data_IF_129641033091
#
_entry.id   IF_129641033091
#
_cell.length_a   1.000
_cell.length_b   1.000
_cell.length_c   1.000
_cell.angle_alpha   90.00
_cell.angle_beta   90.00
_cell.angle_gamma   90.00
#
_symmetry.space_group_name_H-M   'P 1'
#
loop_
_entity.id
_entity.type
_entity.pdbx_description
1 polymer ?
#
# COMPACT_ATOMS: atom_id res chain seq x y z
N UNK A 1 2.73 0.63 -13.83
CA UNK A 1 3.32 1.74 -14.49
C UNK A 1 4.73 1.96 -15.25
N UNK A 2 5.88 1.22 -14.71
CA UNK A 2 7.27 1.47 -15.44
C UNK A 2 7.58 0.42 -16.47
N UNK A 3 6.24 -0.68 -16.04
CA UNK A 3 6.17 -1.84 -17.60
C UNK A 3 5.92 -0.49 -18.69
N UNK A 4 5.30 0.28 -18.69
CA UNK A 4 4.42 0.97 -19.72
C UNK A 4 5.33 1.96 -19.93
N UNK A 5 6.46 2.54 -19.72
CA UNK A 5 7.67 3.38 -19.75
C UNK A 5 8.50 2.63 -20.06
N UNK A 6 8.50 1.33 -19.87
CA UNK A 6 9.80 0.02 -20.81
C UNK A 6 9.27 0.07 -21.99
N UNK A 7 7.73 -0.38 -22.13
CA UNK A 7 7.41 -0.64 -23.69
C UNK A 7 7.44 0.86 -24.66
N UNK A 8 7.58 2.06 -24.31
CA UNK A 8 7.82 3.02 -24.71
C UNK A 8 9.10 3.54 -25.05
N UNK A 9 9.98 2.97 -24.30
CA UNK A 9 11.84 3.02 -24.65
C UNK A 9 11.76 3.79 -23.49
N UNK A 10 11.11 4.83 -22.27
CA UNK A 10 11.16 5.83 -22.03
C UNK A 10 12.03 5.17 -20.53
N UNK A 11 13.67 5.37 -20.57
CA UNK A 11 14.48 4.77 -19.64
C UNK A 11 14.18 6.16 -18.23
N UNK A 12 14.24 6.82 -18.09
CA UNK A 12 13.83 7.86 -17.15
C UNK A 12 13.57 9.75 -17.56
N UNK A 13 13.03 10.32 -16.67
CA UNK A 13 12.38 11.19 -16.86
C UNK A 13 13.57 12.32 -15.92
N UNK A 14 14.43 13.57 -16.46
CA UNK A 14 15.11 14.23 -15.72
C UNK A 14 14.55 15.84 -15.55
N UNK A 15 14.56 16.07 -14.22
CA UNK A 15 13.86 17.86 -14.05
C UNK A 15 15.15 18.41 -13.69
N UNK A 16 14.96 19.96 -14.22
CA UNK A 16 16.01 20.61 -13.90
C UNK A 16 15.57 22.05 -13.71
N UNK A 17 15.01 22.11 -12.11
CA UNK A 17 14.70 23.24 -11.96
C UNK A 17 15.05 25.05 -11.46
N UNK A 18 16.72 24.72 -12.09
CA UNK A 18 17.60 25.78 -12.13
C UNK A 18 16.66 26.96 -12.53
N UNK A 19 15.53 27.14 -13.63
CA UNK A 19 15.38 28.10 -14.32
C UNK A 19 13.45 28.08 -13.67
N UNK A 20 13.53 27.65 -13.14
CA UNK A 20 12.28 27.44 -12.70
C UNK A 20 11.56 28.30 -11.48
N UNK A 21 10.26 28.75 -11.91
CA UNK A 21 9.54 29.38 -10.49
C UNK A 21 8.69 28.83 -9.94
N UNK A 22 8.69 28.76 -8.50
CA UNK A 22 7.96 28.36 -7.53
C UNK A 22 6.88 29.10 -7.69
N UNK A 23 5.59 27.96 -7.72
CA UNK A 23 4.15 28.51 -7.87
C UNK A 23 3.72 29.39 -6.23
N UNK A 24 3.58 30.74 -6.92
CA UNK A 24 3.06 31.98 -6.02
C UNK A 24 1.78 31.52 -5.29
N UNK A 25 1.39 31.46 -3.73
CA UNK A 25 -0.08 32.18 -3.49
C UNK A 25 -0.85 33.30 -4.47
N UNK A 26 -1.98 33.43 -3.97
CA UNK A 26 -3.01 34.65 -4.54
C UNK A 26 -3.01 35.13 -3.20
N UNK A 27 -3.06 34.67 -2.11
CA UNK A 27 -2.74 34.97 -0.54
C UNK A 27 -1.41 34.68 -0.07
N UNK A 28 -0.63 35.37 0.03
CA UNK A 28 0.51 34.84 0.23
C UNK A 28 0.84 34.66 2.00
N UNK A 29 0.62 35.98 2.60
CA UNK A 29 0.14 35.79 3.95
C UNK A 29 -0.91 34.72 4.79
N UNK A 30 -1.97 34.40 4.29
CA UNK A 30 -2.75 33.61 4.78
C UNK A 30 -2.45 32.54 4.18
N UNK A 31 -1.67 32.09 3.09
CA UNK A 31 -1.43 30.47 2.37
C UNK A 31 0.16 29.98 3.60
N UNK A 32 0.73 31.12 3.90
CA UNK A 32 1.69 30.91 4.54
C UNK A 32 1.02 30.23 6.31
N UNK A 33 0.32 31.19 6.82
CA UNK A 33 -0.63 30.55 8.29
C UNK A 33 -1.61 29.81 8.04
N UNK A 34 -2.18 29.18 6.85
CA UNK A 34 -3.01 27.85 6.95
C UNK A 34 -2.00 27.14 6.67
N UNK A 35 -0.24 27.02 5.69
CA UNK A 35 0.75 26.05 5.63
C UNK A 35 1.36 25.75 7.28
N UNK A 36 1.33 26.76 8.35
CA UNK A 36 1.92 26.64 9.71
C UNK A 36 1.18 26.14 10.49
N UNK A 37 -0.57 26.22 10.17
CA UNK A 37 -1.58 25.75 10.55
C UNK A 37 -1.49 23.63 10.39
N UNK A 38 -1.59 23.79 9.05
CA UNK A 38 -1.35 21.84 8.50
C UNK A 38 -0.12 21.43 8.97
N UNK A 39 1.51 22.71 9.24
CA UNK A 39 2.25 21.70 9.46
C UNK A 39 2.12 21.25 11.27
N UNK A 40 1.62 22.08 12.08
CA UNK A 40 1.31 21.76 13.17
C UNK A 40 0.21 20.51 13.13
N UNK A 41 -1.08 20.71 13.14
CA UNK A 41 -1.67 19.47 13.26
C UNK A 41 -1.24 18.40 12.62
N UNK A 42 -0.01 18.35 11.84
CA UNK A 42 0.25 16.71 11.61
C UNK A 42 0.98 16.75 12.86
N UNK A 43 2.00 17.53 13.02
CA UNK A 43 3.10 17.23 14.23
C UNK A 43 2.04 16.92 15.46
N UNK A 44 1.28 17.54 15.70
CA UNK A 44 0.47 17.31 16.72
C UNK A 44 -0.22 16.21 17.09
N UNK A 45 -0.50 15.19 15.75
CA UNK A 45 -1.59 14.60 15.30
C UNK A 45 -1.03 13.06 16.34
N UNK A 46 -2.00 11.87 16.52
CA UNK A 46 -1.69 10.94 17.12
C UNK A 46 -0.67 9.86 16.42
N UNK A 47 -0.65 9.72 15.44
CA UNK A 47 0.49 8.98 14.46
C UNK A 47 1.42 9.43 14.34
N UNK A 48 1.66 10.62 14.25
CA UNK A 48 3.05 11.09 13.41
C UNK A 48 4.49 11.18 14.66
N UNK A 49 3.98 10.56 16.12
CA UNK A 49 5.32 9.88 16.95
C UNK A 49 5.69 8.68 16.92
N UNK A 50 4.82 8.02 16.31
CA UNK A 50 4.93 6.41 16.28
C UNK A 50 5.16 6.44 14.51
N UNK A 51 5.15 6.86 13.74
CA UNK A 51 5.31 6.88 12.41
C UNK A 51 6.62 7.49 12.62
N UNK A 52 7.27 8.44 12.92
CA UNK A 52 8.36 8.69 13.12
C UNK A 52 9.34 7.98 13.84
N UNK A 53 9.15 7.31 14.67
CA UNK A 53 9.64 5.94 15.43
C UNK A 53 9.54 5.20 14.90
N UNK A 54 8.72 4.43 14.71
CA UNK A 54 8.74 3.10 14.02
C UNK A 54 8.30 2.58 12.33
N UNK A 55 8.43 3.51 11.88
CA UNK A 55 8.10 3.99 10.55
C UNK A 55 6.67 2.77 10.51
N UNK A 56 5.83 2.83 8.89
CA UNK A 56 5.34 1.69 8.85
C UNK A 56 5.13 0.54 9.63
N UNK A 57 6.78 0.03 9.35
CA UNK A 57 6.53 -1.50 9.88
C UNK A 57 5.96 -2.17 11.97
N UNK A 58 5.36 -0.82 11.92
CA UNK A 58 4.63 -1.02 13.09
C UNK A 58 3.40 -1.72 12.96
N UNK A 59 3.00 -1.42 11.81
CA UNK A 59 2.21 -2.69 11.26
C UNK A 59 1.81 -4.10 11.31
N UNK A 60 3.16 -4.87 11.36
CA UNK A 60 3.38 -6.20 11.52
C UNK A 60 2.91 -6.89 12.67
N UNK A 61 2.96 -5.84 13.90
CA UNK A 61 2.15 -6.21 15.27
C UNK A 61 0.74 -5.94 15.42
N UNK A 62 0.23 -4.69 14.62
CA UNK A 62 -1.17 -4.20 14.98
C UNK A 62 -1.99 -4.76 13.66
N UNK A 63 -1.52 -5.66 12.65
CA UNK A 63 -2.38 -6.28 12.10
C UNK A 63 -2.11 -8.38 12.07
N UNK A 64 -1.10 -8.53 12.91
CA UNK A 64 -0.95 -9.62 13.06
C UNK A 64 -1.92 -9.98 14.16
N UNK A 65 -2.18 -9.05 15.14
CA UNK A 65 -3.11 -9.08 16.79
C UNK A 65 -4.58 -8.87 15.86
N UNK A 66 -4.88 -8.54 14.94
CA UNK A 66 -6.27 -8.33 14.40
C UNK A 66 -6.63 -9.35 13.57
N UNK A 67 -5.31 -10.08 13.23
CA UNK A 67 -5.66 -11.57 12.38
C UNK A 67 -5.48 -10.73 10.77
N UNK A 68 -4.99 -9.90 10.63
CA UNK A 68 -5.14 -9.38 9.06
C UNK A 68 -3.80 -9.50 8.31
N UNK A 69 -2.56 -10.00 9.25
CA UNK A 69 -1.13 -9.99 8.14
C UNK A 69 -1.13 -11.11 7.30
N UNK A 70 -1.10 -10.91 6.10
CA UNK A 70 -1.03 -12.63 5.17
C UNK A 70 -0.03 -12.67 5.13
N UNK A 71 0.06 -14.03 5.55
CA UNK A 71 1.02 -15.27 5.66
C UNK A 71 0.68 -16.55 5.16
N UNK A 72 1.69 -17.19 4.67
CA UNK A 72 1.79 -17.99 3.79
C UNK A 72 0.76 -18.48 2.89
N UNK A 73 0.84 -16.97 1.65
CA UNK A 73 -0.12 -16.91 0.03
C UNK A 73 -1.92 -16.80 1.36
N UNK A 74 -1.86 -15.66 1.74
CA UNK A 74 -2.84 -15.34 2.28
C UNK A 74 -3.39 -16.50 2.65
N UNK A 75 -3.07 -17.59 3.62
CA UNK A 75 -3.60 -18.70 4.42
C UNK A 75 -4.05 -18.54 5.67
N UNK A 76 -3.49 -17.93 6.34
CA UNK A 76 -3.14 -16.87 7.67
C UNK A 76 -3.11 -15.59 7.92
N UNK A 77 -3.98 -15.06 8.82
CA UNK A 77 -4.03 -13.88 9.03
C UNK A 77 -3.37 -13.33 10.56
N UNK A 78 -2.02 -14.37 11.14
CA UNK A 78 -1.20 -14.19 11.86
C UNK A 78 -0.25 -14.93 11.63
N UNK A 79 0.97 -14.58 11.75
CA UNK A 79 2.48 -15.36 11.48
C UNK A 79 3.45 -15.29 12.92
N UNK A 80 3.68 -16.68 13.04
CA UNK A 80 3.91 -17.66 14.88
C UNK A 80 5.31 -16.36 15.08
N UNK A 81 5.74 -16.29 13.76
CA UNK A 81 7.25 -15.44 14.10
C UNK A 81 7.21 -13.99 13.44
N UNK A 82 5.98 -12.84 13.65
CA UNK A 82 6.17 -11.73 13.85
C UNK A 82 7.36 -10.93 14.28
N UNK A 83 7.68 -11.42 15.18
CA UNK A 83 8.58 -10.91 16.42
C UNK A 83 10.07 -11.05 15.42
N UNK A 84 10.42 -11.69 14.60
CA UNK A 84 11.60 -11.55 13.90
C UNK A 84 11.03 -10.56 12.58
N UNK A 85 10.22 -9.89 12.43
CA UNK A 85 10.51 -8.74 11.40
C UNK A 85 9.31 -7.61 11.72
N UNK A 86 8.94 -7.66 12.76
CA UNK A 86 8.71 -6.26 12.96
C UNK A 86 9.15 -5.28 13.40
N UNK A 87 8.80 -4.15 13.84
CA UNK A 87 9.26 -2.54 13.91
C UNK A 87 10.40 -2.97 15.36
N UNK A 88 10.13 -3.54 15.97
CA UNK A 88 10.86 -3.68 17.26
C UNK A 88 12.06 -4.34 16.97
N UNK A 89 12.24 -5.25 16.17
CA UNK A 89 12.78 -6.46 16.03
C UNK A 89 14.41 -5.26 14.52
N UNK A 90 13.30 -4.48 14.13
CA UNK A 90 14.48 -3.61 13.19
C UNK A 90 14.95 -2.65 13.68
N UNK A 91 14.21 -1.82 15.00
CA UNK A 91 15.07 -1.02 15.80
C UNK A 91 16.35 -1.74 16.37
N UNK A 92 16.02 -3.00 16.93
CA UNK A 92 16.91 -3.89 17.39
C UNK A 92 18.08 -3.70 16.58
N UNK A 93 18.32 -4.44 15.64
CA UNK A 93 19.01 -4.43 14.36
C UNK A 93 19.57 -3.46 13.80
N UNK A 94 19.00 -1.96 13.95
CA UNK A 94 19.28 -1.09 13.04
C UNK A 94 20.53 -0.22 14.31
N UNK A 95 19.80 -0.35 15.55
CA UNK A 95 20.64 0.38 16.89
C UNK A 95 22.23 -0.57 17.01
N UNK A 96 22.02 -1.75 16.87
CA UNK A 96 22.99 -2.82 17.03
C UNK A 96 24.07 -2.39 15.89
N UNK A 97 23.80 -1.93 14.87
CA UNK A 97 24.68 -2.46 13.23
C UNK A 97 25.55 -0.69 13.00
N UNK A 98 24.38 0.43 13.56
CA UNK A 98 24.78 1.74 12.88
C UNK A 98 24.66 2.80 14.12
N UNK A 99 24.48 1.94 15.40
CA UNK A 99 23.96 3.18 16.58
C UNK A 99 22.50 4.18 16.16
N UNK A 100 22.09 4.09 15.61
CA UNK A 100 20.45 4.82 15.14
C UNK A 100 18.77 4.03 15.35
N UNK A 101 18.35 4.95 16.31
CA UNK A 101 17.01 4.31 16.25
C UNK A 101 16.00 5.49 15.57
N UNK A 102 14.85 4.79 15.39
CA UNK A 102 13.64 5.80 14.57
C UNK A 102 14.06 5.23 12.98
N UNK A 103 12.46 5.42 12.15
CA UNK A 103 12.91 5.40 10.64
C UNK A 103 13.43 6.75 10.26
N UNK A 104 13.08 8.13 10.46
CA UNK A 104 13.63 9.49 10.59
C UNK A 104 14.08 9.65 9.31
N UNK A 105 13.71 9.02 8.17
CA UNK A 105 14.06 9.37 6.97
C UNK A 105 12.91 9.97 6.14
N UNK A 106 13.22 11.13 5.24
CA UNK A 106 12.20 12.08 5.13
C UNK A 106 12.06 11.73 3.42
N UNK A 107 10.78 12.00 2.74
CA UNK A 107 10.59 11.80 1.50
C UNK A 107 11.16 13.18 0.46
N UNK A 108 10.60 14.20 1.21
CA UNK A 108 10.95 15.74 1.05
C UNK A 108 11.64 16.31 1.64
N UNK A 109 12.20 17.93 1.99
CA UNK A 109 12.55 18.40 3.06
C UNK A 109 11.63 19.36 4.14
N UNK A 110 10.68 18.90 3.68
CA UNK A 110 9.47 19.79 4.83
C UNK A 110 8.37 19.05 4.90
N UNK A 111 8.83 17.31 4.75
CA UNK A 111 8.34 16.10 5.44
C UNK A 111 8.21 16.55 7.47
N UNK A 112 7.45 16.24 7.78
CA UNK A 112 7.69 16.57 9.44
C UNK A 112 7.17 15.34 10.02
N UNK A 113 6.93 14.58 9.39
CA UNK A 113 6.22 12.70 9.62
C UNK A 113 7.46 11.72 9.28
N UNK A 114 8.94 12.01 8.34
CA UNK A 114 10.28 10.84 8.34
C UNK A 114 9.69 9.57 8.66
N UNK A 115 8.59 9.07 8.24
CA UNK A 115 8.04 7.93 8.65
C UNK A 115 8.86 6.63 7.94
N UNK A 116 9.88 7.13 6.60
CA UNK A 116 11.14 5.96 6.23
C UNK A 116 11.88 5.38 6.84
N UNK A 117 12.42 3.91 7.06
CA UNK A 117 12.90 2.91 8.12
C UNK A 117 14.24 3.35 6.33
N UNK A 118 15.64 2.98 7.29
CA UNK A 118 16.47 2.50 6.54
C UNK A 118 17.29 1.51 6.88
N UNK A 119 17.52 0.31 6.14
CA UNK A 119 18.28 -0.96 6.52
C UNK A 119 19.72 -0.78 6.35
N UNK A 120 20.23 -1.51 7.35
CA UNK A 120 21.79 -1.57 7.05
C UNK A 120 22.58 -3.02 7.67
N UNK A 121 23.13 -3.43 6.61
CA UNK A 121 23.84 -5.07 6.65
C UNK A 121 24.77 -4.85 7.96
N UNK A 122 24.98 -6.14 8.06
CA UNK A 122 26.02 -6.26 9.56
C UNK A 122 26.98 -5.34 9.83
N UNK A 123 27.95 -4.89 8.44
CA UNK A 123 28.95 -4.34 8.41
C UNK A 123 28.54 -2.71 8.33
N UNK A 124 27.58 -1.92 8.64
CA UNK A 124 26.69 -1.13 9.06
C UNK A 124 26.95 -0.43 7.40
N UNK A 125 26.67 -0.99 6.37
CA UNK A 125 26.49 -0.12 4.55
C UNK A 125 25.14 -0.45 4.36
N UNK A 126 24.53 0.55 3.94
CA UNK A 126 23.18 1.03 3.47
C UNK A 126 22.76 -0.11 2.59
N UNK A 127 22.00 -0.94 2.96
CA UNK A 127 20.79 -1.93 1.91
C UNK A 127 19.49 -1.36 1.44
N UNK A 128 18.91 -0.65 2.12
CA UNK A 128 17.73 -0.27 1.57
C UNK A 128 17.10 0.87 2.31
N UNK A 129 16.25 1.13 1.80
CA UNK A 129 15.17 2.69 2.88
C UNK A 129 13.91 2.34 1.79
N UNK A 130 12.85 2.84 2.42
CA UNK A 130 11.40 2.49 1.93
C UNK A 130 11.22 1.03 2.77
N UNK A 131 11.65 0.40 3.65
CA UNK A 131 11.70 -0.83 4.28
C UNK A 131 10.54 -0.82 4.81
N UNK A 132 9.32 -0.67 4.35
CA UNK A 132 7.84 -0.14 4.50
C UNK A 132 7.38 -1.75 4.77
N UNK A 133 6.38 -1.40 5.55
CA UNK A 133 5.15 -2.32 6.02
C UNK A 133 4.77 -4.01 4.93
N UNK A 134 4.23 -3.22 4.14
CA UNK A 134 4.15 -3.82 2.98
C UNK A 134 5.30 -4.95 2.78
N UNK A 135 6.33 -4.24 2.08
CA UNK A 135 7.60 -5.72 1.83
C UNK A 135 7.74 -6.10 2.56
N UNK A 136 7.38 -5.98 4.07
CA UNK A 136 7.87 -6.83 4.91
C UNK A 136 7.01 -7.74 5.25
N UNK A 137 5.86 -7.55 4.89
CA UNK A 137 4.62 -8.45 5.21
C UNK A 137 4.28 -9.58 3.99
N UNK A 138 4.77 -8.81 2.69
CA UNK A 138 4.42 -9.29 1.52
C UNK A 138 5.67 -10.72 1.12
N UNK A 139 6.99 -10.40 1.32
CA UNK A 139 7.48 -10.77 1.19
C UNK A 139 8.91 -11.23 2.09
N UNK A 140 8.01 -10.97 3.41
CA UNK A 140 8.26 -11.92 4.73
C UNK A 140 7.43 -12.96 5.03
N UNK A 141 6.38 -12.80 6.17
CA UNK A 141 5.22 -13.73 6.31
C UNK A 141 4.49 -14.09 5.05
N UNK A 142 4.45 -13.65 4.29
CA UNK A 142 3.13 -13.83 3.30
C UNK A 142 4.43 -15.27 2.20
N UNK A 143 5.44 -14.78 2.47
CA UNK A 143 6.16 -16.22 1.97
C UNK A 143 6.78 -16.91 3.20
N UNK A 144 6.53 -16.78 4.08
CA UNK A 144 6.99 -17.63 5.41
C UNK A 144 8.32 -17.42 5.63
N UNK A 145 8.85 -16.35 5.33
CA UNK A 145 10.50 -15.39 5.85
C UNK A 145 10.57 -15.17 6.69
N UNK A 146 11.80 -15.08 8.02
CA UNK A 146 11.76 -14.55 8.87
C UNK A 146 13.00 -13.66 8.54
N UNK A 147 13.81 -13.88 7.84
CA UNK A 147 14.97 -13.14 7.87
C UNK A 147 15.06 -11.92 7.21
N UNK A 148 14.71 -10.48 8.37
CA UNK A 148 14.87 -9.33 7.90
C UNK A 148 16.10 -8.86 6.85
N UNK A 149 17.48 -9.74 6.79
CA UNK A 149 18.08 -9.39 6.11
C UNK A 149 18.10 -9.78 4.73
N UNK A 150 17.55 -10.54 4.78
CA UNK A 150 16.74 -11.69 3.35
C UNK A 150 15.98 -10.66 2.99
N UNK A 151 14.88 -9.97 3.38
CA UNK A 151 13.84 -9.01 3.06
C UNK A 151 14.44 -8.07 2.47
N UNK A 152 15.41 -7.50 3.06
CA UNK A 152 15.83 -5.83 2.95
C UNK A 152 16.74 -6.15 1.19
N UNK A 153 17.42 -7.37 0.75
CA UNK A 153 17.79 -7.85 -0.05
C UNK A 153 16.98 -7.74 -1.00
N UNK A 154 16.00 -8.54 -1.33
CA UNK A 154 14.60 -8.92 -1.65
C UNK A 154 14.33 -7.14 -1.96
N UNK A 155 13.51 -6.52 -1.34
CA UNK A 155 13.48 -4.67 -1.09
C UNK A 155 14.29 -4.17 -2.21
N UNK A 156 15.81 -4.36 -2.28
CA UNK A 156 16.41 -3.45 -2.78
C UNK A 156 16.74 -3.74 -4.08
N UNK A 157 16.56 -5.51 -4.29
CA UNK A 157 16.33 -6.00 -5.38
C UNK A 157 15.37 -4.97 -6.44
N UNK A 158 13.99 -5.20 -5.85
CA UNK A 158 12.81 -4.62 -6.43
C UNK A 158 13.19 -3.34 -6.67
N UNK A 159 13.30 -2.49 -5.63
CA UNK A 159 13.89 -1.11 -6.25
C UNK A 159 14.37 -1.00 -7.33
N UNK A 160 15.91 -1.56 -7.32
CA UNK A 160 16.60 -1.20 -8.75
C UNK A 160 16.08 -1.80 -9.62
N UNK A 161 15.46 -2.94 -9.79
CA UNK A 161 14.63 -3.24 -11.19
C UNK A 161 13.17 -2.81 -11.16
N UNK A 162 12.22 -2.29 -10.67
CA UNK A 162 11.78 -1.23 -10.74
C UNK A 162 10.46 -1.89 -10.47
N UNK A 163 10.26 -3.22 -9.68
CA UNK A 163 9.34 -4.56 -9.31
C UNK A 163 8.49 -3.83 -8.07
N UNK A 164 7.32 -3.91 -8.04
CA UNK A 164 6.49 -4.13 -6.75
C UNK A 164 7.02 -4.81 -6.16
N UNK A 165 6.89 -4.71 -4.77
CA UNK A 165 7.38 -5.62 -3.55
C UNK A 165 6.00 -6.47 -3.25
N UNK A 166 4.76 -5.98 -3.64
CA UNK A 166 3.62 -6.13 -3.29
C UNK A 166 3.37 -7.78 -4.00
N UNK A 167 3.15 -6.77 -5.45
CA UNK A 167 2.89 -8.12 -6.63
C UNK A 167 3.99 -9.15 -6.26
N UNK A 168 5.32 -8.84 -6.14
CA UNK A 168 6.32 -9.79 -6.36
C UNK A 168 6.40 -10.76 -5.15
N UNK A 169 5.63 -10.00 -3.62
CA UNK A 169 5.60 -10.82 -2.76
C UNK A 169 4.29 -11.94 -2.88
N UNK A 170 2.93 -11.44 -3.63
CA UNK A 170 1.85 -12.12 -3.63
C UNK A 170 2.28 -13.04 -4.65
N UNK A 171 3.10 -13.08 -5.92
CA UNK A 171 3.48 -13.91 -6.75
C UNK A 171 4.31 -15.00 -5.78
N UNK A 172 5.58 -14.55 -5.06
CA UNK A 172 6.23 -15.79 -5.25
C UNK A 172 5.52 -16.30 -3.75
N UNK A 173 4.64 -15.85 -2.71
CA UNK A 173 3.73 -17.31 -2.31
C UNK A 173 2.59 -17.71 -2.82
N UNK A 174 2.47 -17.74 -4.01
CA UNK A 174 1.42 -18.29 -5.08
C UNK A 174 2.43 -19.81 -5.69
N UNK A 175 3.49 -19.77 -5.89
CA UNK A 175 4.35 -20.67 -6.57
C UNK A 175 4.53 -21.33 -5.53
N UNK A 176 4.15 -21.42 -4.59
CA UNK A 176 4.19 -23.03 -3.54
C UNK A 176 3.04 -23.49 -4.15
N UNK A 177 1.86 -23.58 -4.57
CA UNK A 177 0.89 -23.87 -4.91
C UNK A 177 1.82 -24.79 -6.04
N UNK A 178 2.12 -24.32 -6.83
CA UNK A 178 3.25 -25.24 -7.88
C UNK A 178 4.18 -25.90 -7.94
N UNK A 179 4.36 -26.07 -6.41
CA UNK A 179 5.45 -26.37 -5.97
C UNK A 179 7.33 -25.66 -6.54
N UNK A 180 7.35 -24.88 -7.17
CA UNK A 180 8.12 -23.96 -7.78
C UNK A 180 8.74 -23.00 -6.47
N UNK A 181 8.12 -23.11 -5.00
CA UNK A 181 9.00 -22.63 -4.39
C UNK A 181 8.06 -22.71 -3.03
N UNK A 182 9.23 -22.85 -1.62
CA UNK A 182 8.45 -23.62 -0.24
C UNK A 182 8.75 -22.46 0.77
N UNK A 183 7.63 -22.29 1.55
CA UNK A 183 7.59 -20.62 2.77
C UNK A 183 9.13 -21.01 3.40
N UNK A 184 9.56 -20.42 3.58
CA UNK A 184 10.67 -19.64 4.61
C UNK A 184 11.54 -20.28 3.64
N UNK A 185 11.66 -20.72 2.64
CA UNK A 185 13.15 -20.51 1.48
C UNK A 185 13.16 -19.31 0.90
N UNK A 186 14.11 -18.33 2.07
CA UNK A 186 14.46 -17.22 1.61
C UNK A 186 15.39 -16.71 0.56
N UNK A 187 16.41 -17.88 -0.29
CA UNK A 187 17.12 -17.85 -0.98
C UNK A 187 16.34 -18.21 -2.47
N UNK A 188 15.93 -19.01 -2.49
CA UNK A 188 14.78 -19.72 -3.33
C UNK A 188 13.75 -18.23 -4.02
N UNK A 189 13.02 -17.46 -3.09
CA UNK A 189 13.02 -16.30 -3.27
C UNK A 189 13.79 -15.29 -3.59
N UNK A 190 14.81 -14.84 -2.95
CA UNK A 190 15.62 -14.33 -3.73
C UNK A 190 15.86 -14.57 -5.28
N UNK A 191 16.37 -15.84 -5.39
CA UNK A 191 16.55 -16.28 -6.76
C UNK A 191 15.41 -15.65 -7.92
N UNK A 192 14.30 -16.22 -7.32
CA UNK A 192 12.86 -15.70 -8.09
C UNK A 192 13.00 -14.04 -8.35
N UNK A 193 13.31 -13.47 -8.00
CA UNK A 193 13.28 -12.33 -7.81
C UNK A 193 14.22 -11.53 -9.29
N UNK A 194 15.39 -12.27 -8.88
CA UNK A 194 16.48 -11.95 -9.86
C UNK A 194 16.13 -12.83 -11.15
N UNK A 195 15.34 -14.07 -11.23
CA UNK A 195 15.09 -14.80 -12.76
C UNK A 195 14.27 -13.78 -13.20
N UNK A 196 13.26 -12.89 -12.66
CA UNK A 196 12.18 -12.09 -13.19
C UNK A 196 12.98 -10.65 -14.04
N UNK A 197 14.25 -10.27 -13.30
CA UNK A 197 15.03 -9.01 -13.55
C UNK A 197 15.80 -9.59 -15.04
N UNK A 198 16.20 -10.99 -14.55
CA UNK A 198 16.95 -12.13 -15.99
C UNK A 198 16.12 -11.63 -17.16
N UNK A 199 15.19 -12.21 -16.68
CA UNK A 199 14.02 -12.74 -18.17
C UNK A 199 14.05 -13.65 -18.56
N UNK A 200 14.72 -14.90 -17.35
CA UNK A 200 14.67 -16.42 -17.75
C UNK A 200 13.13 -17.02 -18.59
N UNK A 201 13.01 -18.03 -18.41
CA UNK A 201 11.30 -18.63 -18.79
C UNK A 201 10.34 -18.50 -17.48
N UNK A 202 10.88 -19.06 -16.59
CA UNK A 202 10.46 -19.10 -15.24
C UNK A 202 10.23 -17.41 -14.84
N UNK A 203 11.40 -16.88 -14.96
CA UNK A 203 11.42 -15.19 -14.68
C UNK A 203 10.31 -14.91 -15.37
N UNK A 204 10.10 -14.69 -16.78
CA UNK A 204 9.01 -13.87 -17.31
C UNK A 204 7.95 -14.74 -16.72
N UNK A 205 7.44 -15.67 -16.46
CA UNK A 205 5.87 -15.79 -15.44
C UNK A 205 5.74 -15.65 -14.30
N UNK A 206 7.08 -15.02 -13.65
CA UNK A 206 7.08 -14.40 -11.99
C UNK A 206 6.88 -12.87 -12.30
N UNK A 207 7.47 -12.58 -13.16
CA UNK A 207 7.42 -10.95 -13.80
C UNK A 207 6.27 -10.36 -14.14
N UNK A 208 5.44 -11.16 -14.87
CA UNK A 208 4.00 -10.97 -15.24
C UNK A 208 2.74 -10.96 -14.35
N UNK A 209 3.17 -11.01 -13.03
CA UNK A 209 2.28 -10.89 -11.74
C UNK A 209 1.72 -12.15 -11.21
N UNK A 210 0.50 -12.24 -10.24
CA UNK A 210 0.32 -12.79 -9.87
C UNK A 210 -0.81 -13.87 -10.51
N UNK A 211 -1.89 -12.94 -11.24
CA UNK A 211 -2.68 -13.40 -11.86
C UNK A 211 -2.27 -13.93 -13.33
N UNK A 212 -1.66 -13.72 -13.59
CA UNK A 212 -0.97 -14.03 -15.22
C UNK A 212 -0.06 -15.63 -14.95
N UNK A 213 1.02 -15.55 -13.61
CA UNK A 213 1.18 -16.26 -12.98
C UNK A 213 0.20 -17.89 -12.78
N UNK A 214 -0.75 -17.42 -11.94
CA UNK A 214 -1.75 -18.07 -11.40
C UNK A 214 -2.44 -19.06 -12.57
N UNK A 215 -2.72 -18.28 -14.33
CA UNK A 215 -3.20 -18.58 -14.91
C UNK A 215 -2.59 -20.08 -16.09
N UNK A 216 -0.99 -19.07 -15.76
CA UNK A 216 0.00 -20.33 -16.76
C UNK A 216 0.55 -21.47 -16.06
N UNK A 217 0.11 -21.64 -14.85
CA UNK A 217 0.59 -22.67 -13.72
C UNK A 217 -0.82 -23.50 -13.38
N UNK A 218 -2.30 -23.09 -14.11
CA UNK A 218 -3.18 -23.90 -13.36
C UNK A 218 -3.69 -23.37 -12.03
N UNK A 219 -3.30 -22.07 -11.63
CA UNK A 219 -3.60 -22.14 -10.25
C UNK A 219 -5.30 -21.35 -9.90
N UNK A 220 -5.62 -21.85 -9.31
CA UNK A 220 -7.34 -21.19 -8.74
C UNK A 220 -7.23 -20.28 -7.19
N UNK A 221 -6.50 -20.82 -6.49
CA UNK A 221 -6.76 -20.50 -5.39
C UNK A 221 -6.02 -18.57 -5.49
N UNK A 222 -5.95 -17.92 -6.36
CA UNK A 222 -5.27 -16.66 -6.58
C UNK A 222 -5.74 -15.38 -5.46
N UNK A 223 -4.64 -14.75 -4.84
CA UNK A 223 -5.40 -13.89 -3.89
C UNK A 223 -5.01 -12.51 -4.82
N UNK A 224 -6.03 -12.26 -5.92
CA UNK A 224 -5.63 -11.17 -6.47
C UNK A 224 -7.57 -10.42 -6.56
N UNK A 225 -7.22 -8.83 -6.99
CA UNK A 225 -8.60 -7.84 -7.19
C UNK A 225 -8.44 -6.95 -8.43
N UNK A 226 -8.94 -7.42 -9.61
CA UNK A 226 -9.07 -6.80 -10.50
C UNK A 226 -7.44 -7.52 -11.24
N UNK A 227 -6.92 -8.49 -11.34
CA UNK A 227 -5.58 -9.06 -11.40
C UNK A 227 -4.09 -8.39 -10.70
N UNK A 228 -4.81 -7.73 -10.28
CA UNK A 228 -3.52 -7.10 -8.77
C UNK A 228 -3.80 -7.94 -7.64
N UNK A 229 -2.70 -8.29 -6.85
CA UNK A 229 -2.18 -8.52 -5.84
C UNK A 229 -2.75 -7.64 -4.68
N UNK A 230 -3.62 -8.50 -3.70
CA UNK A 230 -4.00 -8.32 -3.10
C UNK A 230 -3.35 -7.76 -1.51
N UNK A 231 -2.88 -6.86 -1.47
CA UNK A 231 -1.59 -5.87 -0.27
C UNK A 231 -2.04 -6.74 1.63
N UNK A 232 -1.07 -6.44 2.64
CA UNK A 232 -0.56 -6.98 4.03
C UNK A 232 -1.67 -6.31 4.73
N UNK A 233 -2.85 -6.24 4.48
CA UNK A 233 -4.21 -6.06 5.02
C UNK A 233 -5.12 -7.05 4.47
N UNK A 234 -5.51 -8.30 4.90
CA UNK A 234 -6.27 -9.58 4.92
C UNK A 234 -7.71 -8.93 4.54
N UNK A 235 -8.24 -9.26 3.22
CA UNK A 235 -9.65 -8.72 3.60
C UNK A 235 -10.58 -9.63 3.85
N UNK A 236 -10.47 -10.85 4.11
CA UNK A 236 -11.42 -11.50 5.33
C UNK A 236 -11.91 -10.90 6.78
N UNK A 237 -10.40 -10.34 7.14
CA UNK A 237 -10.55 -9.82 8.65
C UNK A 237 -10.61 -8.16 8.11
N UNK A 238 -9.86 -7.15 7.09
CA UNK A 238 -9.97 -6.45 6.78
C UNK A 238 -10.94 -5.98 5.81
N UNK A 239 -12.75 -6.20 6.19
CA UNK A 239 -13.86 -6.03 5.20
C UNK A 239 -14.07 -4.64 4.67
N UNK A 240 -13.63 -3.49 5.50
CA UNK A 240 -13.89 -1.89 4.87
C UNK A 240 -12.61 -1.91 4.07
N UNK A 241 -11.30 -2.21 3.74
CA UNK A 241 -10.32 -2.31 3.16
C UNK A 241 -10.49 -3.23 1.67
N UNK A 242 -11.22 -4.34 2.17
CA UNK A 242 -11.69 -5.04 1.16
C UNK A 242 -12.71 -4.42 0.01
N UNK A 243 -13.41 -3.68 0.75
CA UNK A 243 -14.57 -3.14 -0.27
C UNK A 243 -13.20 -1.83 -0.80
N UNK A 244 -12.01 -1.50 -0.75
CA UNK A 244 -11.76 -0.02 -1.65
C UNK A 244 -10.79 -1.73 -2.27
N UNK A 245 -10.61 -2.44 -2.60
CA UNK A 245 -9.79 -3.12 -3.28
C UNK A 245 -10.37 -3.73 -4.50
N UNK A 246 -12.36 -4.13 -4.27
CA UNK A 246 -12.98 -4.12 -4.69
C UNK A 246 -13.23 -3.19 -5.92
N UNK A 247 -13.65 -1.94 -4.88
CA UNK A 247 -14.23 -0.76 -5.67
C UNK A 247 -13.32 0.02 -6.57
N UNK A 248 -12.21 0.27 -6.24
CA UNK A 248 -11.14 1.12 -6.52
C UNK A 248 -10.85 0.63 -8.12
N UNK A 249 -10.93 1.84 -9.29
CA UNK A 249 -10.43 2.06 -10.12
C UNK A 249 -9.49 1.28 -10.53
N UNK A 250 -8.12 1.51 -9.95
CA UNK A 250 -7.01 1.24 -10.15
C UNK A 250 -6.59 -0.69 -9.29
N UNK A 251 -7.23 -1.21 -9.21
CA UNK A 251 -7.31 -2.65 -8.65
C UNK A 251 -7.18 -2.77 -7.14
N UNK A 252 -6.61 -3.87 -6.76
CA UNK A 252 -6.28 -4.10 -5.38
C UNK A 252 -5.19 -3.26 -4.81
N UNK A 253 -5.83 -2.15 -4.02
CA UNK A 253 -4.85 -1.32 -3.30
C UNK A 253 -5.43 -0.51 -2.40
N UNK A 254 -4.62 -0.31 -0.82
CA UNK A 254 -5.51 -0.45 0.46
C UNK A 254 -4.76 1.31 0.16
N UNK A 255 -3.82 2.14 -0.15
CA UNK A 255 -3.93 3.30 -0.77
C UNK A 255 -4.40 3.92 -0.96
N UNK A 256 -5.32 3.07 -1.65
CA UNK A 256 -6.75 4.06 -2.38
C UNK A 256 -7.91 4.68 -1.14
N UNK A 257 -7.63 4.36 -0.24
CA UNK A 257 -8.89 4.69 1.15
C UNK A 257 -8.60 3.85 2.35
N UNK A 258 -7.92 4.78 3.36
CA UNK A 258 -7.38 4.27 4.78
C UNK A 258 -9.16 4.11 6.13
N UNK A 259 -9.10 3.25 5.78
CA UNK A 259 -10.37 2.96 6.89
C UNK A 259 -10.25 2.34 8.24
N UNK A 260 -10.33 3.44 9.01
CA UNK A 260 -10.08 3.50 10.35
C UNK A 260 -10.73 2.72 11.24
N UNK A 261 -11.66 2.69 11.25
CA UNK A 261 -12.82 1.40 11.77
C UNK A 261 -12.94 0.40 11.40
N UNK A 262 -12.12 -0.67 12.05
CA UNK A 262 -12.53 -1.83 11.13
C UNK A 262 -13.13 -2.79 11.65
N UNK A 263 -14.18 -2.90 12.09
CA UNK A 263 -14.79 -4.44 13.09
C UNK A 263 -14.79 -5.36 12.13
N UNK A 264 -14.96 -7.10 12.95
CA UNK A 264 -15.11 -7.91 11.81
C UNK A 264 -16.77 -8.12 11.52
N UNK A 265 -17.58 -7.52 12.04
CA UNK A 265 -18.77 -7.12 11.51
C UNK A 265 -18.73 -6.85 9.58
N UNK A 266 -19.66 -7.56 9.41
CA UNK A 266 -19.84 -7.03 7.79
C UNK A 266 -20.65 -6.03 7.84
N UNK A 267 -21.75 -5.06 8.87
CA UNK A 267 -22.39 -3.77 8.50
C UNK A 267 -21.52 -2.97 8.39
N UNK A 268 -22.54 -1.77 7.79
CA UNK A 268 -22.08 -0.93 7.40
C UNK A 268 -20.40 -0.88 6.67
N UNK A 269 -19.25 -2.12 6.04
CA UNK A 269 -18.59 -1.84 5.14
C UNK A 269 -18.26 -1.19 4.07
N UNK A 270 -19.52 -0.74 3.23
CA UNK A 270 -19.56 -0.44 2.21
C UNK A 270 -19.49 0.83 2.30
N UNK A 271 -20.17 1.33 3.54
CA UNK A 271 -20.23 2.56 3.56
C UNK A 271 -18.97 3.16 4.19
N UNK A 272 -17.79 2.65 4.72
CA UNK A 272 -17.01 2.90 4.99
C UNK A 272 -15.62 2.98 4.52
N UNK A 273 -15.94 1.82 3.30
CA UNK A 273 -14.86 1.71 2.01
C UNK A 273 -15.12 3.14 1.37
N UNK A 274 -16.27 3.42 1.30
CA UNK A 274 -16.87 4.63 -0.06
C UNK A 274 -16.54 5.61 0.25
N UNK A 275 -16.48 6.35 2.10
CA UNK A 275 -16.21 7.18 2.48
C UNK A 275 -14.58 7.79 2.31
N UNK A 276 -13.88 6.32 2.72
CA UNK A 276 -12.28 6.51 2.86
C UNK A 276 -11.94 6.73 1.46
N UNK A 277 -12.55 5.97 0.68
CA UNK A 277 -12.09 5.92 -0.94
C UNK A 277 -12.40 7.38 -1.61
N UNK A 278 -13.36 8.21 -1.52
CA UNK A 278 -13.84 9.19 -1.67
C UNK A 278 -12.81 10.14 -1.27
N UNK A 279 -12.27 10.17 -0.11
CA UNK A 279 -12.14 11.24 0.65
C UNK A 279 -10.55 11.02 0.32
N UNK A 280 -9.67 9.92 0.22
CA UNK A 280 -8.32 9.62 0.15
C UNK A 280 -8.18 10.19 -1.50
N UNK A 281 -8.99 9.30 -2.52
CA UNK A 281 -8.99 10.28 -3.81
C UNK A 281 -8.82 11.98 -3.93
N UNK A 282 -9.56 12.80 -2.89
CA UNK A 282 -9.76 13.68 -2.94
C UNK A 282 -7.85 14.92 -2.38
N UNK A 283 -7.72 14.04 -1.28
CA UNK A 283 -6.30 14.32 -0.91
C UNK A 283 -5.40 13.64 -1.93
N UNK A 284 -4.97 12.45 -2.56
CA UNK A 284 -4.16 12.37 -4.22
C UNK A 284 -4.28 13.37 -4.74
N UNK A 285 -5.60 14.26 -5.34
CA UNK A 285 -5.84 15.33 -6.22
C UNK A 285 -4.79 16.84 -5.57
N UNK A 286 -4.28 16.95 -3.97
CA UNK A 286 -3.64 17.95 -3.55
C UNK A 286 -2.41 17.93 -3.57
N UNK A 287 -1.77 16.43 -4.12
CA UNK A 287 -0.11 15.86 -3.99
C UNK A 287 0.34 15.92 -2.25
N UNK A 288 -0.62 15.99 -1.51
CA UNK A 288 -0.40 16.03 -0.24
C UNK A 288 -0.17 14.54 0.25
N UNK A 289 1.26 14.32 1.21
CA UNK A 289 1.30 12.68 1.73
C UNK A 289 -0.30 11.89 2.43
N UNK A 290 -0.93 10.70 2.12
CA UNK A 290 -1.61 10.04 3.04
C UNK A 290 -1.53 9.91 4.71
N UNK A 291 -0.13 9.59 4.84
CA UNK A 291 0.37 10.05 6.48
C UNK A 291 0.48 11.47 7.27
N UNK A 292 -0.19 12.61 5.94
CA UNK A 292 -0.80 13.92 6.89
C UNK A 292 -1.84 13.45 7.54
N UNK A 293 -2.66 12.17 7.58
CA UNK A 293 -3.58 11.99 8.36
C UNK A 293 -4.69 12.82 8.27
N UNK A 294 -4.86 13.80 7.18
CA UNK A 294 -5.26 15.30 7.11
C UNK A 294 -7.35 14.83 6.33
N UNK A 295 -7.12 14.05 6.20
CA UNK A 295 -8.06 13.66 5.56
C UNK A 295 -9.38 13.93 5.51
N UNK A 296 -10.06 14.23 7.20
CA UNK A 296 -11.47 14.55 7.63
C UNK A 296 -10.69 16.09 7.90
N UNK A 297 -9.47 16.68 7.80
CA UNK A 297 -9.21 17.60 8.33
C UNK A 297 -9.67 18.96 7.37
N UNK A 298 -10.59 19.03 7.04
CA UNK A 298 -11.35 20.13 5.85
C UNK A 298 -10.84 21.40 6.33
N UNK A 299 -11.19 21.82 7.36
CA UNK A 299 -10.69 23.33 7.46
C UNK A 299 -9.20 23.78 6.61
N UNK A 300 -8.46 23.07 6.82
CA UNK A 300 -7.05 22.94 7.06
C UNK A 300 -6.92 22.84 5.59
N UNK A 301 -7.27 22.01 5.20
CA UNK A 301 -7.08 21.52 3.60
C UNK A 301 -7.73 22.67 2.79
N UNK A 302 -8.96 22.85 2.34
CA UNK A 302 -9.60 24.01 2.12
C UNK A 302 -8.85 24.93 2.27
N UNK A 303 -8.23 25.47 3.77
CA UNK A 303 -7.59 27.22 3.82
C UNK A 303 -6.36 26.91 3.29
N UNK A 304 -5.70 25.43 2.49
CA UNK A 304 -4.28 25.86 2.36
C UNK A 304 -5.14 25.89 0.56
N UNK A 305 -5.82 25.56 -0.09
CA UNK A 305 -6.53 25.48 -1.46
C UNK A 305 -6.85 27.07 -1.79
N UNK A 306 -7.84 27.27 -1.18
CA UNK A 306 -7.88 28.84 -1.18
C UNK A 306 -6.83 29.72 -1.33
N UNK A 307 -6.05 29.91 -0.50
CA UNK A 307 -5.18 30.73 -0.48
C UNK A 307 -4.03 30.32 -1.28
N UNK A 308 -4.08 29.84 -1.94
CA UNK A 308 -2.67 28.97 -2.58
C UNK A 308 -3.52 29.37 -4.30
N UNK A 309 -4.61 29.03 -4.93
CA UNK A 309 -5.32 28.93 -5.97
C UNK A 309 -6.09 30.83 -6.18
N UNK A 310 -7.05 30.91 -4.71
CA UNK A 310 -7.55 32.11 -5.00
C UNK A 310 -8.76 31.71 -5.27
N UNK A 311 -9.38 30.57 -4.75
CA UNK A 311 -10.64 29.69 -5.03
C UNK A 311 -11.34 30.04 -3.63
N UNK A 312 -12.66 29.81 -3.47
CA UNK A 312 -13.87 29.51 -2.11
C UNK A 312 -14.72 28.01 -2.11
N UNK A 313 -13.59 26.87 -2.21
CA UNK A 313 -13.64 26.13 -2.04
C UNK A 313 -14.69 25.07 -0.48
N UNK A 314 -15.32 24.56 -0.36
CA UNK A 314 -16.17 24.45 0.88
C UNK A 314 -15.75 23.12 1.08
N UNK A 315 -16.11 22.77 1.85
CA UNK A 315 -16.28 20.91 2.64
C UNK A 315 -17.00 20.49 1.68
N UNK A 316 -17.96 20.48 1.08
CA UNK A 316 -18.85 20.14 0.19
C UNK A 316 -18.28 19.60 -1.41
N UNK A 317 -17.60 20.66 -2.12
CA UNK A 317 -16.46 21.17 -3.25
C UNK A 317 -15.72 20.01 -2.86
N UNK A 318 -14.67 20.04 -2.15
CA UNK A 318 -13.53 18.90 -1.44
C UNK A 318 -13.83 17.90 -1.72
N UNK A 319 -15.33 16.90 -0.89
CA UNK A 319 -15.54 15.35 -1.18
C UNK A 319 -16.45 15.71 -2.87
N UNK A 320 -16.86 16.44 -2.97
CA UNK A 320 -17.32 16.71 -4.40
C UNK A 320 -16.44 16.08 -5.34
N UNK A 321 -15.27 16.61 -5.46
CA UNK A 321 -14.20 16.99 -6.22
C UNK A 321 -13.34 15.30 -6.08
N UNK A 322 -13.02 14.66 -4.79
CA UNK A 322 -12.73 12.61 -4.61
C UNK A 322 -13.94 12.14 -5.67
N UNK A 323 -15.53 12.36 -5.41
CA UNK A 323 -16.39 11.85 -6.27
C UNK A 323 -15.97 12.00 -7.78
N UNK A 324 -16.03 13.22 -8.13
CA UNK A 324 -16.16 13.18 -9.93
C UNK A 324 -14.36 12.71 -10.18
N UNK A 325 -13.40 12.64 -9.46
CA UNK A 325 -12.24 11.79 -10.28
C UNK A 325 -12.35 10.47 -10.05
N UNK A 326 -13.13 9.63 -9.06
CA UNK A 326 -13.85 8.71 -8.88
C UNK A 326 -14.82 7.87 -10.24
N UNK A 327 -15.21 8.60 -10.30
CA UNK A 327 -16.36 8.49 -11.59
C UNK A 327 -15.75 8.44 -13.07
N UNK A 328 -14.85 9.42 -13.14
CA UNK A 328 -14.39 9.75 -14.25
C UNK A 328 -13.25 8.28 -14.66
N UNK A 329 -12.59 8.10 -13.74
CA UNK A 329 -11.86 6.31 -13.48
C UNK A 329 -12.47 5.73 -13.34
N UNK A 330 -13.34 5.51 -12.80
CA UNK A 330 -14.40 4.01 -13.51
C UNK A 330 -15.13 4.30 -14.76
N UNK A 331 -15.57 5.54 -15.29
CA UNK A 331 -15.62 5.49 -16.95
C UNK A 331 -14.26 5.07 -18.10
N UNK A 332 -13.15 5.40 -16.97
CA UNK A 332 -12.06 4.97 -18.34
C UNK A 332 -12.10 3.82 -18.10
N UNK A 333 -12.28 2.75 -17.27
CA UNK A 333 -12.50 1.47 -16.83
C UNK A 333 -13.84 0.65 -17.41
N UNK A 334 -14.86 1.47 -17.29
CA UNK A 334 -16.27 0.71 -18.08
C UNK A 334 -15.90 1.15 -19.70
N UNK A 335 -14.79 2.02 -20.37
CA UNK A 335 -14.75 2.06 -21.70
C UNK A 335 -13.60 1.47 -21.93
N UNK A 336 -12.68 1.05 -20.87
CA UNK A 336 -11.50 -0.28 -21.55
C UNK A 336 -12.16 -1.35 -21.57
N UNK A 337 -13.38 -1.95 -20.96
CA UNK A 337 -13.81 -3.42 -20.97
C UNK A 337 -13.62 -4.05 -19.29
N UNK A 338 -13.44 -3.11 -18.39
CA UNK A 338 -13.63 -3.31 -16.99
C UNK A 338 -14.97 -3.25 -16.53
N UNK A 339 -15.96 -3.60 -16.54
CA UNK A 339 -17.36 -3.56 -15.91
C UNK A 339 -17.77 -4.44 -14.32
N UNK A 340 -18.63 -3.97 -14.04
CA UNK A 340 -19.13 -4.03 -12.79
C UNK A 340 -19.06 -5.70 -11.82
N UNK A 341 -18.97 -6.58 -13.06
CA UNK A 341 -18.42 -7.86 -13.07
C UNK A 341 -17.38 -7.91 -12.25
N UNK A 342 -16.29 -7.34 -12.29
CA UNK A 342 -14.98 -6.70 -11.92
C UNK A 342 -14.60 -6.25 -10.50
N UNK A 343 -16.05 -5.57 -9.95
CA UNK A 343 -15.66 -5.61 -8.58
C UNK A 343 -16.49 -6.42 -7.51
N UNK A 344 -15.75 -7.65 -7.35
CA UNK A 344 -15.18 -8.76 -6.30
C UNK A 344 -14.18 -9.38 -6.32
N UNK A 345 -14.19 -10.00 -5.04
CA UNK A 345 -13.19 -11.15 -4.07
C UNK A 345 -13.32 -12.03 -5.09
N UNK A 346 -12.09 -12.90 -5.26
CA UNK A 346 -11.97 -14.20 -5.85
C UNK A 346 -12.81 -15.00 -4.34
N UNK A 347 -13.12 -16.04 -4.79
CA UNK A 347 -14.79 -17.00 -4.24
C UNK A 347 -13.98 -17.63 -3.22
N UNK A 348 -12.83 -17.90 -3.12
CA UNK A 348 -12.21 -18.81 -2.18
C UNK A 348 -12.39 -17.92 -0.81
N UNK A 349 -12.00 -16.52 -1.03
CA UNK A 349 -11.92 -15.71 0.61
C UNK A 349 -13.40 -15.77 1.07
N UNK A 350 -14.86 -16.15 0.26
CA UNK A 350 -16.03 -15.91 0.78
C UNK A 350 -16.33 -16.99 1.62
N UNK A 351 -15.01 -18.66 1.38
CA UNK A 351 -15.86 -19.99 1.90
C UNK A 351 -14.33 -20.14 2.99
N UNK A 352 -13.34 -20.03 2.37
CA UNK A 352 -12.14 -20.55 3.29
C UNK A 352 -12.01 -19.23 4.57
N UNK A 353 -12.30 -19.92 6.03
CA UNK A 353 -11.82 -19.16 7.14
C UNK A 353 -9.81 -19.04 7.06
N UNK A 354 -10.10 -17.71 7.79
CA UNK A 354 -8.66 -16.86 7.96
C UNK A 354 -8.42 -16.78 9.43
N UNK A 355 -7.59 -17.89 9.93
CA UNK A 355 -6.90 -18.02 11.29
C UNK A 355 -6.09 -17.05 11.74
N UNK A 356 -6.22 -16.81 12.89
CA UNK A 356 -6.77 -17.23 13.79
C UNK A 356 -8.34 -16.63 14.36
N UNK A 357 -8.94 -15.87 13.50
CA UNK A 357 -10.54 -15.51 13.58
C UNK A 357 -10.89 -16.19 13.11
N UNK A 358 -11.03 -16.68 11.98
CA UNK A 358 -11.71 -18.01 11.51
C UNK A 358 -12.78 -16.81 10.64
N UNK A 359 -12.85 -15.95 9.97
CA UNK A 359 -13.20 -14.94 9.60
C UNK A 359 -13.10 -15.31 7.87
N UNK A 360 -14.55 -15.45 7.05
CA UNK A 360 -14.31 -14.90 5.61
C UNK A 360 -15.09 -13.22 5.48
N UNK A 361 -14.96 -13.38 4.00
CA UNK A 361 -15.63 -12.64 3.48
C UNK A 361 -17.18 -12.34 3.24
N UNK A 362 -17.86 -11.66 4.13
CA UNK A 362 -19.29 -11.86 4.43
C UNK A 362 -20.18 -10.73 3.90
N UNK A 363 -19.80 -9.62 3.09
CA UNK A 363 -20.15 -8.45 2.79
C UNK A 363 -21.08 -8.83 1.82
N UNK A 364 -22.66 -8.55 1.83
CA UNK A 364 -23.17 -9.34 0.52
C UNK A 364 -22.98 -8.52 -0.79
N UNK A 365 -22.85 -8.98 -2.08
CA UNK A 365 -23.10 -8.88 -3.19
C UNK A 365 -23.50 -7.18 -3.51
N UNK A 366 -24.60 -7.26 -3.52
CA UNK A 366 -25.70 -6.48 -3.22
C UNK A 366 -25.76 -5.25 -2.49
N UNK A 367 -25.04 -5.26 -1.76
CA UNK A 367 -24.33 -4.21 -1.42
C UNK A 367 -23.09 -3.24 -1.76
N UNK A 368 -22.24 -3.93 -2.21
CA UNK A 368 -21.35 -3.85 -2.65
C UNK A 368 -21.68 -2.90 -4.27
N UNK A 369 -22.45 -3.07 -4.82
CA UNK A 369 -23.52 -2.98 -5.92
C UNK A 369 -23.70 -1.39 -6.02
N UNK A 370 -23.79 -1.02 -4.64
CA UNK A 370 -24.44 0.27 -4.49
C UNK A 370 -23.31 1.16 -3.82
N UNK A 371 -22.02 0.40 -4.09
CA UNK A 371 -20.86 1.57 -3.94
C UNK A 371 -20.68 2.63 -4.53
N UNK A 372 -21.03 2.77 -6.09
CA UNK A 372 -21.00 3.90 -6.57
C UNK A 372 -22.06 4.74 -6.32
N UNK A 373 -23.09 4.85 -5.62
CA UNK A 373 -24.13 5.52 -5.60
C UNK A 373 -24.31 6.59 -4.56
N UNK A 374 -23.64 7.42 -5.71
CA UNK A 374 -23.04 8.92 -5.10
C UNK A 374 -23.02 9.64 -6.66
#
# INVERSE_FOLDING_TARGET
MGAVMGAKGLKAVVVDDSNGELRKPVNQEAFKAAVKECAEAIRTGPFTEPFHQFGTPMFVDIDNERGSLPTHNHRAGSFEHKDMINANKLQEITQARVGKTGAGHSCMPTCVVKCSPVFYDKDGQYVTSGFEYETIAMLGANCGITDLDAIARMDRACDEYGFDTIEMGCTIGLLNDAGLFEFGDAARAEALVQEAAQGTDLGRIVGSGTANAAKTLGIDRVPVCKGQGIPAHAARTSKGWAITYISNPQGADHTAGVVTDEPLSKEGQVERGRQSQILMTAIDCTGLCMFTFLNESFGVLTSMINNLLGLNISKDDYVQMGKDVLKAERDFNLRAGIGPEADRLPDWMTKEPLPPTNEVFDVPQKEIDNFWNF
#
